data_IF_425360192521
#
_entry.id   IF_425360192521
#
_cell.length_a   1.000
_cell.length_b   1.000
_cell.length_c   1.000
_cell.angle_alpha   90.00
_cell.angle_beta   90.00
_cell.angle_gamma   90.00
#
_symmetry.space_group_name_H-M   'P 1'
#
loop_
_entity.id
_entity.type
_entity.pdbx_description
1 polymer ?
#
# COMPACT_ATOMS: atom_id res chain seq x y z
N UNK A 1 -6.66 -6.66 -26.58
CA UNK A 1 -5.45 -7.26 -25.70
C UNK A 1 -6.82 -7.09 -24.05
N UNK A 2 -7.10 -8.02 -23.42
CA UNK A 2 -7.89 -7.71 -21.98
C UNK A 2 -6.81 -7.73 -20.86
N UNK A 3 -6.57 -6.46 -20.76
CA UNK A 3 -5.84 -6.03 -19.37
C UNK A 3 -6.64 -6.28 -18.07
N UNK A 4 -6.48 -7.21 -17.33
CA UNK A 4 -7.16 -7.83 -15.94
C UNK A 4 -6.72 -6.28 -14.69
N UNK A 5 -7.54 -5.29 -15.03
CA UNK A 5 -7.64 -4.21 -13.93
C UNK A 5 -8.15 -4.04 -12.58
N UNK A 6 -9.42 -4.85 -12.71
CA UNK A 6 -9.94 -5.24 -11.51
C UNK A 6 -9.58 -6.07 -11.13
N UNK A 7 -9.69 -5.62 -9.75
CA UNK A 7 -9.68 -7.13 -8.67
C UNK A 7 -10.57 -8.29 -8.52
N UNK A 8 -10.32 -9.50 -8.19
CA UNK A 8 -11.40 -10.24 -8.29
C UNK A 8 -11.99 -9.93 -6.82
N UNK A 9 -13.71 -10.24 -6.48
CA UNK A 9 -14.06 -9.71 -5.94
C UNK A 9 -14.49 -11.38 -5.05
N UNK A 10 -14.72 -11.32 -3.48
CA UNK A 10 -15.54 -12.61 -2.88
C UNK A 10 -16.63 -13.11 -2.89
N UNK A 11 -17.36 -14.25 -3.20
CA UNK A 11 -18.48 -14.39 -3.18
C UNK A 11 -19.28 -13.92 -2.13
N UNK A 12 -18.89 -13.93 -0.75
CA UNK A 12 -19.62 -13.70 -0.03
C UNK A 12 -19.09 -12.31 0.29
N UNK A 13 -20.31 -11.14 0.24
CA UNK A 13 -20.02 -9.91 0.43
C UNK A 13 -20.86 -8.93 2.15
N UNK A 14 -21.66 -10.36 2.55
CA UNK A 14 -21.77 -9.87 4.10
C UNK A 14 -21.35 -10.21 5.30
N UNK A 15 -19.33 -10.36 5.25
CA UNK A 15 -18.57 -10.43 5.90
C UNK A 15 -18.50 -9.20 6.98
N UNK A 16 -19.24 -9.27 8.47
CA UNK A 16 -19.36 -8.14 9.49
C UNK A 16 -17.78 -7.43 9.44
N UNK A 17 -17.48 -6.38 8.76
CA UNK A 17 -16.38 -5.74 8.72
C UNK A 17 -16.63 -4.81 10.42
N UNK A 18 -15.71 -5.00 11.43
CA UNK A 18 -15.35 -3.87 12.46
C UNK A 18 -14.35 -3.27 11.48
N UNK A 19 -14.35 -1.15 12.23
CA UNK A 19 -12.92 -0.44 11.29
C UNK A 19 -12.57 0.18 12.50
N UNK A 20 -11.29 0.28 12.55
CA UNK A 20 -10.82 0.59 13.43
C UNK A 20 -10.06 1.63 13.49
N UNK A 21 -10.04 2.81 13.76
CA UNK A 21 -9.75 4.13 13.14
C UNK A 21 -11.23 5.27 12.07
N UNK A 22 -10.48 6.53 12.40
CA UNK A 22 -11.93 7.72 11.51
C UNK A 22 -10.81 8.66 10.97
N UNK A 23 -9.62 8.09 10.40
CA UNK A 23 -8.86 9.16 9.62
C UNK A 23 -9.40 8.77 8.48
N UNK A 24 -8.20 10.18 7.28
CA UNK A 24 -8.67 9.84 5.57
C UNK A 24 -8.80 8.84 5.24
N UNK A 25 -7.31 7.84 5.67
CA UNK A 25 -7.19 6.44 5.57
C UNK A 25 -8.97 5.69 5.41
N UNK A 26 -9.42 5.55 6.56
CA UNK A 26 -10.59 5.17 6.80
C UNK A 26 -12.04 5.98 6.22
N UNK A 27 -11.84 6.97 6.36
CA UNK A 27 -13.48 7.80 5.86
C UNK A 27 -13.33 7.70 4.60
N UNK A 28 -12.23 8.62 3.44
CA UNK A 28 -12.40 9.04 2.32
C UNK A 28 -11.76 8.17 1.50
N UNK A 29 -11.16 7.02 1.99
CA UNK A 29 -10.84 5.90 0.67
C UNK A 29 -11.17 4.55 0.88
N UNK A 30 -11.03 4.02 2.49
CA UNK A 30 -11.47 2.37 2.56
C UNK A 30 -13.22 2.15 2.52
N UNK A 31 -14.05 3.07 3.27
CA UNK A 31 -14.88 3.00 3.17
C UNK A 31 -15.81 3.55 2.00
N UNK A 32 -15.30 4.49 1.50
CA UNK A 32 -15.73 4.36 0.00
C UNK A 32 -15.89 3.20 -0.83
N UNK A 33 -14.10 2.87 -0.56
CA UNK A 33 -13.94 1.52 -1.59
C UNK A 33 -14.92 0.50 -0.96
N UNK A 34 -15.15 0.30 -0.01
CA UNK A 34 -16.18 -0.84 0.58
C UNK A 34 -17.65 -0.73 -0.12
N UNK A 35 -18.28 0.84 0.40
CA UNK A 35 -19.60 1.17 -0.83
C UNK A 35 -19.71 0.73 -1.86
N UNK A 36 -18.85 1.06 -2.82
CA UNK A 36 -18.74 0.40 -4.44
C UNK A 36 -18.52 -0.80 -4.33
N UNK A 37 -17.70 -1.46 -3.57
CA UNK A 37 -17.82 -3.33 -3.94
C UNK A 37 -19.08 -3.73 -3.38
N UNK A 38 -19.92 -2.93 -1.99
CA UNK A 38 -20.66 -4.10 -1.21
C UNK A 38 -20.30 -4.56 -0.52
N UNK A 39 -19.54 -4.56 0.33
CA UNK A 39 -18.81 -5.17 1.58
C UNK A 39 -19.64 -4.42 2.47
N UNK A 40 -19.07 -5.31 3.77
CA UNK A 40 -20.74 -4.85 4.71
C UNK A 40 -19.48 -4.09 6.02
N UNK A 41 -19.10 -2.86 6.11
CA UNK A 41 -19.09 -2.42 7.70
C UNK A 41 -20.23 -2.14 8.42
N UNK A 42 -20.21 -2.85 9.58
CA UNK A 42 -21.00 -2.94 10.54
C UNK A 42 -21.01 -2.29 11.82
N UNK A 43 -19.80 -1.81 11.94
CA UNK A 43 -19.06 -1.03 13.62
C UNK A 43 -17.80 -0.11 13.02
N UNK A 44 -17.51 0.31 13.64
CA UNK A 44 -16.51 1.44 13.99
C UNK A 44 -16.02 2.05 15.64
N UNK A 45 -14.92 2.00 15.73
CA UNK A 45 -14.76 2.90 16.95
C UNK A 45 -13.23 3.74 16.51
N UNK A 46 -12.82 4.46 17.43
CA UNK A 46 -11.59 5.45 17.44
C UNK A 46 -11.40 6.25 18.00
N UNK A 47 -10.26 6.81 18.53
CA UNK A 47 -9.52 7.31 19.93
C UNK A 47 -10.79 8.78 20.24
N UNK A 48 -10.77 9.02 18.85
CA UNK A 48 -12.04 9.87 19.22
C UNK A 48 -13.24 9.74 18.77
N UNK A 49 -13.86 9.34 19.83
CA UNK A 49 -15.57 8.40 19.53
C UNK A 49 -16.46 9.59 18.42
N UNK A 50 -16.30 11.14 18.77
CA UNK A 50 -16.97 11.96 18.06
C UNK A 50 -16.58 11.99 16.43
N UNK A 51 -15.59 11.64 16.11
CA UNK A 51 -14.92 11.32 14.89
C UNK A 51 -15.39 9.85 14.15
N UNK A 52 -15.67 9.10 15.11
CA UNK A 52 -15.92 7.70 14.46
C UNK A 52 -17.23 7.88 14.32
N UNK A 53 -18.37 8.08 15.02
CA UNK A 53 -19.89 8.95 14.85
C UNK A 53 -19.77 9.78 13.79
N UNK A 54 -19.03 10.72 13.44
CA UNK A 54 -19.20 11.40 12.25
C UNK A 54 -19.11 10.38 10.41
N UNK A 55 -18.00 9.61 11.00
CA UNK A 55 -17.58 8.42 10.01
C UNK A 55 -18.55 7.69 9.77
N UNK A 56 -19.04 7.09 10.43
CA UNK A 56 -20.41 5.73 10.82
C UNK A 56 -21.50 6.94 9.93
N UNK A 57 -21.98 8.16 10.31
CA UNK A 57 -23.02 9.35 9.64
C UNK A 57 -23.20 8.83 8.03
N UNK A 58 -21.78 9.02 7.50
CA UNK A 58 -21.44 9.63 6.89
C UNK A 58 -21.24 8.47 5.64
N UNK A 59 -21.14 6.83 6.27
CA UNK A 59 -20.94 6.13 5.63
C UNK A 59 -22.22 5.10 5.85
N UNK A 60 -23.19 5.36 6.66
CA UNK A 60 -24.18 4.23 7.03
C UNK A 60 -24.02 3.31 8.39
N UNK A 61 -22.85 3.26 8.92
CA UNK A 61 -22.37 2.12 9.86
C UNK A 61 -23.18 2.27 11.01
N UNK A 62 -23.81 1.04 11.44
CA UNK A 62 -25.17 1.08 12.00
C UNK A 62 -24.80 1.14 13.61
N UNK A 63 -23.26 0.45 14.00
CA UNK A 63 -22.49 0.60 15.58
C UNK A 63 -21.40 1.60 15.23
N UNK A 64 -21.21 2.67 16.18
CA UNK A 64 -20.41 3.43 16.85
C UNK A 64 -20.37 2.59 17.98
N UNK A 65 -18.93 2.12 18.70
CA UNK A 65 -18.40 1.47 19.76
C UNK A 65 -17.26 3.32 20.74
N UNK A 66 -17.24 3.38 21.59
CA UNK A 66 -17.32 4.29 23.01
C UNK A 66 -15.39 3.63 22.73
N UNK A 67 -15.04 2.59 22.59
CA UNK A 67 -13.48 2.54 22.56
C UNK A 67 -13.39 1.75 21.33
N UNK A 68 -11.89 1.36 21.45
CA UNK A 68 -11.45 0.07 20.16
C UNK A 68 -11.39 -1.50 21.45
N UNK A 69 -11.49 -1.19 22.85
CA UNK A 69 -11.80 -2.74 23.21
C UNK A 69 -12.95 -2.74 23.37
N UNK A 70 -14.39 -1.95 23.01
CA UNK A 70 -15.38 -2.21 23.38
C UNK A 70 -16.04 -3.16 21.60
N UNK A 71 -15.40 -2.34 20.48
CA UNK A 71 -15.26 -3.18 19.23
C UNK A 71 -14.88 -4.58 19.64
N UNK A 72 -13.40 -4.18 20.14
CA UNK A 72 -12.77 -5.84 19.88
C UNK A 72 -13.53 -6.70 20.51
N UNK A 73 -14.49 -6.51 21.69
CA UNK A 73 -15.15 -7.78 22.22
C UNK A 73 -16.85 -7.75 21.71
N UNK A 74 -17.12 -7.11 20.61
CA UNK A 74 -18.34 -7.79 20.09
C UNK A 74 -17.75 -8.32 18.62
N UNK A 75 -18.73 -9.89 19.88
CA UNK A 75 -18.95 -10.89 18.84
C UNK A 75 -19.39 -11.36 17.80
N UNK A 76 -20.04 -10.44 17.20
CA UNK A 76 -20.62 -10.08 15.41
C UNK A 76 -20.24 -9.61 14.67
N UNK A 77 -18.26 -9.44 15.05
CA UNK A 77 -17.43 -8.94 14.14
C UNK A 77 -17.00 -10.21 13.75
N UNK A 78 -16.23 -10.07 12.44
CA UNK A 78 -16.08 -11.49 11.58
C UNK A 78 -14.66 -11.09 11.63
N UNK A 79 -14.68 -9.60 10.62
CA UNK A 79 -13.36 -9.17 10.28
C UNK A 79 -13.21 -7.86 10.24
N UNK A 80 -11.71 -7.60 11.00
CA UNK A 80 -11.28 -6.33 11.53
C UNK A 80 -10.54 -5.47 10.22
N UNK A 81 -10.86 -3.93 10.59
CA UNK A 81 -9.82 -3.42 9.15
C UNK A 81 -9.06 -1.97 10.10
N UNK A 82 -8.04 -2.10 10.20
CA UNK A 82 -7.30 -1.12 11.65
C UNK A 82 -6.63 -0.54 10.77
N UNK A 83 -6.82 0.73 10.60
CA UNK A 83 -6.36 2.01 9.94
C UNK A 83 -6.22 3.09 11.54
N UNK A 84 -5.27 2.79 11.91
CA UNK A 84 -4.50 3.76 12.85
C UNK A 84 -3.54 3.84 12.98
N UNK A 85 -2.24 5.06 13.15
CA UNK A 85 -1.11 4.99 13.37
C UNK A 85 -0.13 4.04 13.08
N UNK A 86 1.13 3.98 12.71
CA UNK A 86 1.77 2.52 12.70
C UNK A 86 2.26 2.19 14.14
N UNK A 87 2.90 3.16 15.01
CA UNK A 87 2.80 2.99 16.58
C UNK A 87 2.08 2.63 17.14
N UNK A 88 0.54 2.67 16.70
CA UNK A 88 -0.17 1.67 17.90
C UNK A 88 -0.74 0.58 16.83
N UNK A 89 -0.65 0.15 15.27
CA UNK A 89 -0.96 -1.46 15.02
C UNK A 89 -1.04 -2.53 15.86
N UNK A 90 0.56 -2.72 16.42
CA UNK A 90 0.93 -4.02 17.22
C UNK A 90 -0.07 -4.11 18.20
N UNK A 91 0.03 -2.96 19.30
CA UNK A 91 -1.24 -3.17 20.46
C UNK A 91 -2.41 -3.43 19.91
N UNK A 92 -3.04 -3.01 18.72
CA UNK A 92 -4.71 -3.49 18.51
C UNK A 92 -4.56 -4.71 18.04
N UNK A 93 -3.51 -5.21 17.04
CA UNK A 93 -3.48 -6.47 16.67
C UNK A 93 -3.22 -7.55 17.56
N UNK A 94 -2.50 -7.21 18.47
CA UNK A 94 -2.09 -8.40 19.81
C UNK A 94 -3.61 -8.07 20.79
N UNK A 95 -3.98 -7.22 20.87
CA UNK A 95 -5.64 -7.07 21.57
C UNK A 95 -6.37 -7.97 20.94
N UNK A 96 -7.00 -7.89 19.73
CA UNK A 96 -7.29 -8.58 18.68
C UNK A 96 -6.96 -10.03 18.64
N UNK A 97 -5.57 -10.68 19.05
CA UNK A 97 -5.68 -11.72 18.76
C UNK A 97 -6.00 -12.87 20.58
N UNK A 98 -5.54 -11.78 21.49
CA UNK A 98 -5.89 -12.22 22.46
C UNK A 98 -7.20 -12.15 22.76
N UNK A 99 -8.46 -11.78 22.08
CA UNK A 99 -9.89 -11.80 22.28
C UNK A 99 -10.28 -13.96 21.15
N UNK A 100 -9.82 -13.80 19.99
CA UNK A 100 -9.43 -14.28 19.28
C UNK A 100 -10.95 -14.80 18.57
N UNK A 101 -11.67 -13.46 18.72
CA UNK A 101 -13.00 -13.60 17.78
C UNK A 101 -13.29 -13.21 16.11
N UNK A 102 -12.42 -12.79 15.63
CA UNK A 102 -11.97 -12.68 14.32
C UNK A 102 -11.16 -13.84 13.50
N UNK A 103 -11.97 -13.72 12.43
CA UNK A 103 -11.25 -14.46 11.72
C UNK A 103 -9.59 -14.16 10.73
N UNK A 104 -10.33 -12.36 10.62
CA UNK A 104 -9.15 -11.92 9.27
C UNK A 104 -8.82 -10.88 10.23
N UNK A 105 -7.83 -10.08 9.64
CA UNK A 105 -7.21 -8.50 10.24
C UNK A 105 -6.67 -7.81 8.68
N UNK A 106 -7.01 -6.97 8.17
CA UNK A 106 -6.34 -6.26 7.47
C UNK A 106 -5.89 -4.88 7.77
N UNK A 107 -4.49 -4.95 8.06
CA UNK A 107 -3.61 -3.71 8.59
C UNK A 107 -3.42 -2.75 7.93
N UNK A 108 -3.19 -1.57 7.90
CA UNK A 108 -2.57 -0.37 7.30
C UNK A 108 -0.67 -0.72 7.45
N UNK A 109 -0.22 -0.31 6.00
CA UNK A 109 1.17 0.02 6.13
C UNK A 109 1.52 1.07 6.47
N UNK A 110 3.20 1.33 6.53
CA UNK A 110 3.90 0.09 7.32
C UNK A 110 3.20 -0.30 8.17
N UNK A 111 3.10 -2.34 8.37
CA UNK A 111 2.91 -2.76 9.20
C UNK A 111 3.73 -2.83 10.45
N UNK A 112 3.64 -2.34 11.51
CA UNK A 112 3.99 -1.62 12.82
C UNK A 112 5.10 -0.55 12.34
N UNK A 113 5.83 -0.14 13.26
CA UNK A 113 6.51 0.95 13.41
C UNK A 113 7.90 0.67 13.19
N UNK A 114 8.98 -0.77 13.08
CA UNK A 114 9.67 -1.44 12.35
C UNK A 114 9.60 -2.63 12.18
N UNK A 115 10.68 -3.31 11.58
CA UNK A 115 10.65 -4.99 11.35
C UNK A 115 10.26 -5.85 12.64
N UNK A 116 10.59 -5.35 13.28
CA UNK A 116 10.68 -6.00 14.58
C UNK A 116 9.26 -6.09 15.10
N UNK A 117 8.21 -5.15 15.07
CA UNK A 117 6.78 -5.15 15.75
C UNK A 117 6.33 -5.82 14.17
N UNK A 118 6.81 -5.54 13.13
CA UNK A 118 5.85 -6.09 11.65
C UNK A 118 5.82 -8.04 12.22
N UNK A 119 7.10 -8.38 12.44
CA UNK A 119 7.29 -9.85 12.87
C UNK A 119 6.71 -10.04 14.30
N UNK A 120 6.41 -9.35 15.25
CA UNK A 120 5.76 -9.66 16.41
C UNK A 120 4.17 -9.95 15.81
N UNK A 121 3.88 -8.59 14.86
CA UNK A 121 2.02 -8.67 14.89
C UNK A 121 1.55 -10.02 13.56
N UNK A 122 2.95 -10.31 12.95
CA UNK A 122 2.82 -11.83 12.01
C UNK A 122 2.45 -13.20 13.10
N UNK A 123 3.59 -12.95 13.89
CA UNK A 123 3.50 -13.99 14.76
C UNK A 123 2.54 -14.52 15.72
N UNK A 124 1.75 -13.34 16.21
CA UNK A 124 0.89 -12.92 17.16
C UNK A 124 -0.33 -13.39 15.96
N UNK A 125 -0.26 -13.20 15.00
CA UNK A 125 -1.79 -13.65 13.94
C UNK A 125 -1.41 -14.97 13.47
N UNK A 126 -0.75 -15.05 13.07
CA UNK A 126 -0.62 -16.86 13.23
C UNK A 126 -0.96 -18.11 14.51
N UNK A 127 -0.40 -17.48 15.47
CA UNK A 127 -0.38 -18.14 17.10
C UNK A 127 -2.03 -17.81 16.77
N UNK A 128 -2.93 -17.30 16.85
CA UNK A 128 -3.98 -17.02 17.02
C UNK A 128 -4.40 -17.40 16.05
N UNK A 129 -4.72 -18.08 14.64
CA UNK A 129 -4.89 -18.50 13.59
C UNK A 129 -5.76 -17.76 12.77
N UNK A 130 -5.54 -16.37 12.96
CA UNK A 130 -6.00 -15.02 12.07
C UNK A 130 -5.23 -15.16 10.66
N UNK A 131 -5.92 -14.68 10.26
CA UNK A 131 -5.35 -13.97 8.69
C UNK A 131 -5.01 -12.58 8.85
N UNK A 132 -3.99 -12.09 8.69
CA UNK A 132 -3.52 -10.89 8.45
C UNK A 132 -3.08 -10.65 7.44
N UNK A 133 -3.63 -10.13 6.75
CA UNK A 133 -3.11 -8.82 5.55
C UNK A 133 -2.77 -7.58 5.55
N UNK A 134 -1.76 -7.30 4.88
CA UNK A 134 -1.28 -5.79 4.49
C UNK A 134 -1.77 -5.00 3.53
N UNK A 135 -2.36 -3.88 3.56
CA UNK A 135 -3.02 -3.04 3.03
C UNK A 135 -1.41 -2.28 1.91
N UNK A 136 -1.46 -3.00 1.09
CA UNK A 136 -0.72 -2.51 0.52
C UNK A 136 -1.14 -2.47 -1.37
N UNK A 137 -2.17 -1.31 -1.38
CA UNK A 137 -3.10 -1.36 -2.05
C UNK A 137 -2.53 -0.46 -3.64
N UNK A 138 -1.38 -0.24 -3.97
CA UNK A 138 -0.94 0.05 -5.06
C UNK A 138 -0.93 -1.18 -5.94
N UNK A 139 -0.76 -2.31 -5.47
CA UNK A 139 -0.74 -3.41 -6.19
C UNK A 139 -2.35 -3.48 -7.17
N UNK A 140 -3.02 -2.85 -6.29
CA UNK A 140 -4.71 -2.65 -7.43
C UNK A 140 -5.29 -1.72 -7.73
N UNK A 141 -4.05 -1.08 -7.69
CA UNK A 141 -4.26 0.47 -8.92
C UNK A 141 -4.14 -0.32 -10.56
N UNK A 142 -5.17 0.36 -11.34
CA UNK A 142 -5.15 -0.33 -12.60
C UNK A 142 -4.49 0.17 -13.69
N UNK A 143 -4.10 0.97 -13.88
CA UNK A 143 -1.89 0.96 -14.25
C UNK A 143 -1.23 -0.45 -14.01
N UNK A 144 -0.76 -0.44 -12.61
CA UNK A 144 -0.24 -1.63 -11.82
C UNK A 144 -0.64 -2.54 -12.33
N UNK A 145 -1.83 -3.25 -12.15
CA UNK A 145 -2.35 -4.21 -12.94
C UNK A 145 -2.56 -4.53 -14.16
N UNK A 146 -2.47 -3.53 -15.23
CA UNK A 146 -2.48 -3.88 -16.89
C UNK A 146 -1.05 -4.25 -17.08
N UNK A 147 0.27 -3.61 -15.94
CA UNK A 147 1.10 -3.98 -16.24
C UNK A 147 1.66 -4.91 -16.06
N UNK A 148 1.28 -5.65 -14.86
CA UNK A 148 1.29 -6.79 -14.28
C UNK A 148 0.63 -7.88 -15.25
N UNK A 149 -0.30 -7.44 -16.28
CA UNK A 149 -0.85 -8.27 -17.43
C UNK A 149 0.14 -8.46 -18.25
N UNK A 150 0.80 -7.29 -18.68
CA UNK A 150 1.77 -7.25 -19.85
C UNK A 150 3.06 -7.97 -19.45
N UNK A 151 3.26 -8.64 -18.55
CA UNK A 151 4.27 -9.20 -17.98
C UNK A 151 4.29 -10.62 -17.69
N UNK A 152 2.82 -10.75 -17.44
CA UNK A 152 2.52 -12.19 -17.01
C UNK A 152 2.03 -12.90 -18.69
N UNK A 153 1.74 -12.48 -19.30
CA UNK A 153 1.87 -12.61 -20.54
C UNK A 153 2.81 -12.91 -21.64
N UNK A 154 3.57 -12.52 -21.15
CA UNK A 154 4.92 -12.18 -21.97
C UNK A 154 4.95 -10.94 -23.02
N UNK A 155 4.42 -9.68 -23.19
CA UNK A 155 3.73 -9.02 -23.89
C UNK A 155 5.46 -8.54 -24.16
N UNK A 156 5.93 -7.77 -22.34
CA UNK A 156 6.89 -7.40 -22.48
C UNK A 156 8.42 -8.25 -23.10
N UNK A 157 8.28 -9.20 -22.67
CA UNK A 157 9.43 -10.10 -22.65
C UNK A 157 9.91 -10.47 -21.33
N UNK A 158 11.37 -10.72 -21.49
CA UNK A 158 12.93 -10.63 -20.17
C UNK A 158 12.57 -8.77 -19.86
N UNK A 159 12.46 -8.91 -18.71
CA UNK A 159 12.70 -6.89 -18.23
C UNK A 159 13.69 -6.93 -17.74
N UNK A 160 14.46 -5.99 -18.63
CA UNK A 160 15.68 -5.26 -18.35
C UNK A 160 15.76 -3.88 -16.98
N UNK A 161 14.49 -3.50 -17.46
CA UNK A 161 14.45 -1.92 -16.79
C UNK A 161 13.70 -1.69 -16.47
N UNK A 162 12.97 -1.10 -14.89
CA UNK A 162 11.85 -0.82 -14.47
C UNK A 162 11.96 0.61 -13.44
N UNK A 163 11.23 1.64 -13.87
CA UNK A 163 11.53 3.18 -13.55
C UNK A 163 10.23 3.07 -12.49
N UNK A 164 10.23 4.09 -11.34
CA UNK A 164 9.21 4.95 -10.28
C UNK A 164 9.25 5.81 -10.37
N UNK A 165 9.34 7.19 -11.30
CA UNK A 165 9.28 8.89 -10.48
C UNK A 165 7.95 8.92 -9.59
N UNK A 166 8.41 9.70 -8.48
CA UNK A 166 7.15 10.39 -7.53
C UNK A 166 7.38 11.78 -7.53
N UNK A 167 6.42 12.70 -7.80
CA UNK A 167 6.08 13.71 -7.32
C UNK A 167 4.75 13.52 -6.32
N UNK A 168 5.13 14.21 -5.00
CA UNK A 168 3.66 13.42 -4.82
C UNK A 168 3.56 14.76 -3.65
N UNK A 169 2.28 15.13 -3.10
CA UNK A 169 1.77 16.42 -2.04
C UNK A 169 2.30 15.80 -0.59
N UNK A 170 2.90 15.77 0.34
CA UNK A 170 3.22 15.34 1.52
C UNK A 170 2.12 15.56 2.01
N UNK A 171 1.65 14.78 3.07
CA UNK A 171 0.92 14.35 4.17
C UNK A 171 1.50 14.49 5.41
N UNK A 172 1.69 15.72 5.71
CA UNK A 172 2.13 16.24 7.07
C UNK A 172 1.02 15.93 8.77
N UNK A 173 0.69 14.23 8.77
CA UNK A 173 0.23 14.26 9.73
C UNK A 173 1.05 14.14 10.90
N UNK A 174 0.79 14.37 12.32
CA UNK A 174 1.16 14.66 13.12
C UNK A 174 1.70 13.48 13.95
N UNK A 175 1.41 12.31 13.49
CA UNK A 175 2.07 10.90 13.57
C UNK A 175 3.51 10.75 12.98
N UNK A 176 3.52 11.40 11.30
CA UNK A 176 4.62 11.55 10.66
C UNK A 176 5.87 12.17 10.99
N UNK A 177 5.23 13.51 11.77
CA UNK A 177 5.86 14.40 12.24
C UNK A 177 7.03 13.99 13.26
N UNK A 178 6.31 12.91 14.20
CA UNK A 178 6.30 12.34 15.67
C UNK A 178 7.43 11.24 15.24
N UNK A 179 7.24 10.71 14.51
CA UNK A 179 8.12 10.03 13.21
C UNK A 179 9.33 9.94 12.54
N UNK A 180 9.21 11.36 11.99
CA UNK A 180 10.47 11.44 11.62
C UNK A 180 10.67 10.83 10.40
N UNK A 181 9.03 10.67 9.56
CA UNK A 181 8.89 9.61 8.17
C UNK A 181 8.43 10.75 6.99
N UNK A 182 9.37 10.92 6.11
CA UNK A 182 8.57 11.51 4.94
C UNK A 182 8.51 10.36 3.47
N UNK A 183 9.01 9.75 3.27
CA UNK A 183 8.98 9.19 2.11
C UNK A 183 9.73 7.72 2.35
N UNK A 184 10.57 7.50 2.66
CA UNK A 184 10.29 5.12 2.64
C UNK A 184 9.42 5.01 3.26
N UNK A 185 8.87 5.04 4.69
CA UNK A 185 8.09 4.20 5.46
C UNK A 185 6.88 4.90 4.78
N UNK A 186 6.78 5.90 3.89
CA UNK A 186 5.33 6.60 3.80
C UNK A 186 4.66 6.40 2.50
N UNK A 187 5.94 6.76 1.52
CA UNK A 187 5.26 6.61 -0.14
C UNK A 187 6.79 5.52 -0.69
N UNK A 188 7.74 5.54 -0.47
CA UNK A 188 8.62 3.71 -0.99
C UNK A 188 8.60 2.78 -1.06
N UNK A 189 7.60 2.64 0.07
CA UNK A 189 6.76 1.18 0.39
C UNK A 189 6.14 0.51 -0.62
N UNK A 190 5.43 1.37 -0.79
CA UNK A 190 4.70 1.44 -2.10
C UNK A 190 5.10 0.99 -3.10
N UNK A 191 5.86 1.88 -3.91
CA UNK A 191 6.89 1.63 -4.87
C UNK A 191 7.70 -0.02 -4.75
N UNK A 192 8.13 0.05 -3.85
CA UNK A 192 9.20 -1.21 -3.33
C UNK A 192 8.25 -2.52 -3.59
N UNK A 193 6.92 -2.28 -2.49
CA UNK A 193 6.08 -3.41 -2.93
C UNK A 193 5.65 -3.71 -4.40
N UNK A 194 5.44 -2.50 -5.37
CA UNK A 194 5.18 -2.60 -6.50
C UNK A 194 5.54 -3.40 -7.42
N UNK A 195 7.55 -3.29 -7.01
CA UNK A 195 8.94 -3.43 -7.65
C UNK A 195 8.31 -5.35 -7.29
N UNK A 196 8.25 -5.47 -6.09
CA UNK A 196 7.97 -7.22 -6.00
C UNK A 196 7.05 -7.63 -6.59
N UNK A 197 5.86 -7.40 -6.67
CA UNK A 197 4.70 -7.44 -7.28
C UNK A 197 4.83 -7.62 -8.48
N UNK A 198 5.54 -7.00 -9.63
CA UNK A 198 5.62 -6.73 -10.54
C UNK A 198 7.01 -8.04 -11.30
N UNK A 199 8.32 -8.58 -10.65
CA UNK A 199 9.78 -8.84 -10.71
C UNK A 199 9.63 -9.99 -9.25
N UNK A 200 8.68 -9.94 -8.81
CA UNK A 200 9.20 -10.64 -7.05
C UNK A 200 10.58 -10.45 -6.33
N UNK A 201 11.11 -10.99 -5.44
CA UNK A 201 11.84 -10.17 -4.52
C UNK A 201 13.38 -9.54 -4.78
N UNK A 202 13.75 -8.42 -4.84
CA UNK A 202 15.17 -8.37 -5.32
C UNK A 202 16.42 -8.84 -4.47
N UNK A 203 17.84 -8.68 -4.65
CA UNK A 203 18.71 -9.50 -3.83
C UNK A 203 18.90 -8.88 -2.82
N UNK A 204 19.16 -7.01 -3.05
CA UNK A 204 19.49 -6.04 -2.25
C UNK A 204 19.25 -4.68 -3.48
N UNK A 205 19.46 -3.89 -2.47
CA UNK A 205 19.41 -2.08 -2.79
C UNK A 205 20.26 -1.40 -2.80
N UNK A 206 20.56 -0.42 -3.37
CA UNK A 206 21.23 0.37 -3.01
C UNK A 206 20.43 1.41 -2.62
N UNK A 207 20.39 2.75 -1.27
CA UNK A 207 19.84 3.34 -1.22
C UNK A 207 20.55 5.24 -1.03
N UNK A 208 19.80 6.20 -1.44
CA UNK A 208 20.88 7.81 -1.00
C UNK A 208 19.47 8.43 -0.43
N UNK A 209 19.34 8.85 0.36
CA UNK A 209 18.39 9.85 0.88
C UNK A 209 18.62 11.31 1.39
N UNK A 210 18.17 11.98 1.21
CA UNK A 210 18.82 13.39 1.69
C UNK A 210 17.08 14.14 2.14
N UNK A 211 18.00 14.67 3.38
CA UNK A 211 17.07 16.09 3.92
C UNK A 211 16.18 16.80 3.34
N UNK A 212 14.94 16.82 2.84
CA UNK A 212 14.36 17.96 2.43
C UNK A 212 14.01 19.22 3.27
N UNK A 213 15.42 20.21 2.89
CA UNK A 213 14.86 21.87 3.25
C UNK A 213 13.65 22.35 3.23
N UNK A 214 12.44 21.73 2.91
CA UNK A 214 11.21 22.31 2.63
C UNK A 214 10.45 21.36 3.52
N UNK A 215 11.10 20.55 4.50
CA UNK A 215 10.14 20.26 5.27
C UNK A 215 10.52 20.43 6.69
N UNK A 216 9.59 20.83 7.63
CA UNK A 216 9.69 21.74 8.68
C UNK A 216 9.98 20.81 10.00
N UNK A 217 9.81 19.65 9.79
CA UNK A 217 10.29 18.49 11.09
C UNK A 217 11.30 17.74 11.08
N UNK A 218 12.13 17.25 12.21
CA UNK A 218 13.52 16.53 12.02
C UNK A 218 12.92 15.13 11.16
N UNK A 219 14.05 15.03 10.01
CA UNK A 219 13.66 13.53 9.67
C UNK A 219 14.88 13.66 8.74
N UNK A 220 15.45 12.16 7.91
CA UNK A 220 16.26 11.77 7.21
C UNK A 220 15.70 11.28 5.83
N UNK A 221 15.25 11.31 5.22
CA UNK A 221 14.63 10.48 3.97
C UNK A 221 13.49 11.40 3.46
N UNK A 222 13.65 12.65 3.74
CA UNK A 222 12.73 13.70 2.69
C UNK A 222 12.96 13.42 1.65
N UNK A 223 13.90 13.24 0.37
CA UNK A 223 14.15 12.77 -0.47
C UNK A 223 15.01 11.15 -0.93
N UNK A 224 14.47 10.07 -1.37
CA UNK A 224 15.05 9.23 -1.64
C UNK A 224 15.22 8.84 -3.07
N UNK A 225 16.20 7.88 -3.38
CA UNK A 225 16.72 7.68 -4.76
C UNK A 225 17.09 6.09 -4.75
N UNK A 226 16.66 5.07 -5.13
CA UNK A 226 17.33 3.48 -4.86
C UNK A 226 17.14 2.98 -6.29
N UNK A 227 18.03 1.69 -6.00
CA UNK A 227 17.84 0.59 -7.05
C UNK A 227 17.96 -0.55 -6.16
N UNK A 228 17.13 -1.13 -7.07
CA UNK A 228 16.90 -2.33 -6.46
C UNK A 228 17.53 -3.50 -7.74
N UNK A 229 18.23 -4.45 -7.53
CA UNK A 229 19.01 -5.55 -8.19
C UNK A 229 18.69 -6.98 -7.96
N UNK A 230 18.42 -7.61 -9.22
CA UNK A 230 17.49 -8.88 -9.64
C UNK A 230 18.58 -9.80 -10.05
N UNK A 231 18.30 -11.03 -9.50
CA UNK A 231 19.26 -12.28 -9.82
C UNK A 231 19.32 -12.46 -11.87
N UNK A 232 17.84 -11.92 -12.24
CA UNK A 232 17.72 -11.56 -13.49
C UNK A 232 18.58 -10.80 -14.08
N UNK A 233 19.47 -10.24 -13.80
CA UNK A 233 19.94 -8.65 -13.98
C UNK A 233 19.10 -7.25 -14.20
N UNK A 234 17.85 -7.86 -13.62
CA UNK A 234 16.88 -6.80 -13.66
C UNK A 234 17.21 -5.91 -13.12
N UNK A 235 17.31 -3.90 -13.17
CA UNK A 235 17.44 -3.45 -12.32
C UNK A 235 16.13 -2.39 -12.26
N UNK A 236 15.58 -2.34 -11.09
CA UNK A 236 14.44 -1.48 -10.68
C UNK A 236 14.82 -0.29 -9.77
N UNK A 237 14.46 1.31 -10.77
CA UNK A 237 15.04 2.33 -10.02
C UNK A 237 13.30 3.22 -9.35
N UNK A 238 14.12 3.66 -8.48
CA UNK A 238 13.12 4.98 -8.13
C UNK A 238 13.62 6.51 -7.57
N UNK A 239 13.05 7.14 -7.87
CA UNK A 239 13.28 8.92 -7.70
C UNK A 239 11.89 9.07 -6.72
N UNK A 240 11.58 9.30 -5.31
CA UNK A 240 10.89 9.50 -4.89
C UNK A 240 11.10 11.28 -3.70
N UNK A 241 10.24 11.92 -4.25
CA UNK A 241 10.10 12.98 -4.24
C UNK A 241 8.29 13.79 -3.12
N UNK A 242 8.53 14.35 -2.17
CA UNK A 242 6.86 13.85 -1.35
C UNK A 242 6.66 15.56 -1.80
N UNK A 243 7.45 16.56 -1.97
CA UNK A 243 7.74 17.79 -2.60
C UNK A 243 6.79 18.14 -3.77
N UNK A 244 5.90 19.09 -4.03
CA UNK A 244 5.30 18.92 -5.00
C UNK A 244 5.69 20.35 -5.91
N UNK A 245 6.75 21.14 -5.84
CA UNK A 245 7.21 22.39 -5.66
C UNK A 245 6.30 23.91 -4.90
N UNK A 246 6.39 25.11 -5.77
CA UNK A 246 5.85 26.09 -4.85
C UNK A 246 4.11 25.86 -5.36
N UNK A 247 3.52 24.65 -5.39
CA UNK A 247 2.17 24.17 -5.60
C UNK A 247 1.02 24.70 -4.24
N UNK A 248 1.34 24.45 -3.64
CA UNK A 248 1.12 25.24 -2.53
C UNK A 248 0.38 26.39 -1.80
N UNK A 249 1.73 27.38 -2.98
CA UNK A 249 1.55 28.45 -2.64
C UNK A 249 1.06 29.09 -3.49
N UNK A 250 0.33 28.40 -4.60
CA UNK A 250 -0.93 28.35 -5.36
C UNK A 250 -0.16 28.73 -7.51
N UNK A 251 1.45 28.55 -7.35
CA UNK A 251 2.05 28.18 -8.48
C UNK A 251 1.65 26.74 -8.87
N UNK A 252 2.16 27.01 -10.44
CA UNK A 252 1.83 25.23 -11.02
C UNK A 252 2.46 24.54 -10.14
N UNK A 253 2.28 22.95 -9.99
CA UNK A 253 2.81 21.93 -9.62
C UNK A 253 2.78 21.07 -10.33
N UNK A 254 3.73 20.12 -10.91
CA UNK A 254 4.10 19.09 -11.03
C UNK A 254 3.73 17.75 -10.32
N UNK A 255 2.55 16.91 -10.17
CA UNK A 255 2.08 15.94 -9.22
C UNK A 255 2.03 14.95 -9.71
N UNK A 256 2.43 13.71 -9.81
CA UNK A 256 2.15 12.16 -10.66
C UNK A 256 2.95 11.18 -9.60
N UNK A 257 2.67 9.67 -10.05
CA UNK A 257 3.42 8.61 -9.79
C UNK A 257 3.47 8.11 -11.28
N UNK A 258 4.96 8.09 -11.88
CA UNK A 258 4.93 7.66 -13.32
C UNK A 258 5.82 6.02 -13.31
N UNK A 259 5.35 5.35 -14.19
CA UNK A 259 6.38 3.87 -14.61
C UNK A 259 6.71 3.88 -15.73
N UNK A 260 7.78 2.80 -15.39
CA UNK A 260 8.04 2.21 -16.41
C UNK A 260 8.30 1.15 -16.92
N UNK A 261 8.60 -0.10 -17.46
CA UNK A 261 8.86 -1.45 -17.64
C UNK A 261 9.35 -1.54 -18.81
N UNK A 262 10.73 -1.85 -19.52
CA UNK A 262 11.13 -2.04 -20.50
C UNK A 262 11.40 -3.43 -20.52
N UNK A 263 11.41 -4.48 -21.78
CA UNK A 263 11.56 -5.50 -22.26
C UNK A 263 12.44 -5.82 -23.09
N UNK A 264 13.06 -7.23 -23.84
CA UNK A 264 13.42 -7.25 -24.77
C UNK A 264 12.37 -7.45 -26.16
N UNK A 265 11.06 -7.62 -25.38
CA UNK A 265 9.98 -7.88 -26.78
C UNK A 265 8.80 -6.62 -26.68
N UNK A 266 9.08 -5.55 -25.34
CA UNK A 266 7.71 -4.39 -25.82
C UNK A 266 8.82 -3.70 -24.31
N UNK A 267 7.86 -2.50 -24.40
CA UNK A 267 7.79 -1.63 -23.47
C UNK A 267 6.29 -1.08 -22.53
N UNK A 268 6.27 -0.62 -21.54
CA UNK A 268 5.14 -0.16 -20.98
C UNK A 268 5.37 0.80 -19.82
N UNK A 269 4.34 2.17 -20.13
CA UNK A 269 4.87 3.15 -19.51
C UNK A 269 3.40 3.76 -18.82
N UNK A 270 3.06 3.96 -17.53
CA UNK A 270 1.74 4.49 -17.04
C UNK A 270 2.00 5.11 -15.66
N UNK A 271 0.90 6.07 -15.21
CA UNK A 271 0.65 6.95 -14.18
C UNK A 271 -0.08 6.55 -13.31
N UNK A 272 -0.01 6.27 -12.06
CA UNK A 272 -0.89 5.93 -10.76
C UNK A 272 -1.33 7.16 -10.76
N UNK A 273 -3.31 6.86 -10.77
CA UNK A 273 -3.99 7.61 -10.89
C UNK A 273 -4.37 8.54 -9.08
N UNK A 274 -4.45 9.82 -9.26
CA UNK A 274 -4.92 10.52 -7.99
C UNK A 274 -6.31 11.63 -7.89
N UNK A 275 -7.30 11.23 -6.75
CA UNK A 275 -8.44 11.59 -7.12
C UNK A 275 -8.89 13.01 -6.12
N UNK A 276 -7.65 14.09 -5.48
CA UNK A 276 -7.65 14.87 -4.96
C UNK A 276 -7.99 16.06 -5.77
N UNK A 277 -8.54 16.69 -5.76
CA UNK A 277 -8.53 18.22 -6.48
C UNK A 277 -7.42 19.28 -5.78
N UNK A 278 -6.69 19.82 -6.68
CA UNK A 278 -6.92 19.42 -7.61
C UNK A 278 -6.25 19.46 -8.61
N UNK A 279 -5.74 18.16 -8.31
CA UNK A 279 -4.66 17.24 -9.22
C UNK A 279 -5.15 16.02 -9.43
N UNK A 280 -6.38 15.69 -9.49
CA UNK A 280 -7.12 14.36 -9.97
C UNK A 280 -6.55 14.25 -10.91
N UNK A 281 -6.04 13.48 -11.30
CA UNK A 281 -5.39 12.73 -12.41
C UNK A 281 -5.99 11.09 -12.77
N UNK A 282 -6.60 10.67 -13.39
CA UNK A 282 -6.25 8.78 -13.92
C UNK A 282 -5.75 8.39 -13.83
N UNK A 283 -5.46 7.00 -13.22
CA UNK A 283 -4.49 5.97 -13.41
C UNK A 283 -5.13 5.27 -15.20
N UNK A 284 -3.60 5.29 -15.82
CA UNK A 284 -3.55 4.88 -17.43
C UNK A 284 -1.87 4.56 -17.70
N UNK A 285 -2.46 3.64 -18.59
CA UNK A 285 -0.98 2.98 -19.63
C UNK A 285 -0.36 3.25 -21.11
N UNK A 286 0.37 3.46 -21.10
CA UNK A 286 0.70 2.97 -23.07
C UNK A 286 1.36 1.73 -22.80
N UNK A 287 1.61 1.27 -23.76
CA UNK A 287 2.65 -0.33 -24.22
C UNK A 287 2.65 -0.32 -25.69
N UNK A 288 3.68 -1.02 -25.97
CA UNK A 288 3.78 -1.57 -27.05
C UNK A 288 4.60 -2.47 -27.25
N UNK A 289 4.57 -3.83 -28.44
CA UNK A 289 5.16 -5.02 -28.35
C UNK A 289 5.66 -5.02 -29.34
N UNK A 290 6.99 -5.77 -29.84
CA UNK A 290 7.74 -6.06 -30.70
C UNK A 290 6.95 -6.50 -31.58
N UNK A 291 7.06 -5.53 -32.97
CA UNK A 291 5.83 -5.72 -34.38
C UNK A 291 4.66 -4.66 -33.85
N UNK A 292 4.23 -3.72 -33.20
CA UNK A 292 3.44 -3.08 -33.19
C UNK A 292 3.52 -1.96 -33.95
N UNK A 293 2.75 -1.00 -34.64
CA UNK A 293 3.17 0.03 -35.63
C UNK A 293 2.83 1.04 -34.96
N UNK A 294 2.05 1.24 -33.58
CA UNK A 294 1.72 2.19 -32.78
C UNK A 294 1.83 2.21 -31.13
N UNK A 295 1.53 2.67 -30.81
CA UNK A 295 1.28 2.76 -29.16
C UNK A 295 -0.23 2.44 -29.04
N UNK A 296 -0.57 1.46 -28.03
CA UNK A 296 -1.50 0.65 -27.30
C UNK A 296 -1.98 2.02 -26.14
N UNK A 297 -3.05 2.52 -26.00
CA UNK A 297 -3.43 3.70 -24.78
C UNK A 297 -5.07 3.25 -24.36
N UNK A 298 -4.90 2.43 -23.34
CA UNK A 298 -6.57 2.08 -22.89
C UNK A 298 -6.69 2.94 -22.09
N UNK A 299 -8.10 3.48 -21.93
CA UNK A 299 -8.57 4.19 -20.76
C UNK A 299 -9.84 3.90 -19.56
N UNK A 300 -9.75 4.23 -18.56
CA UNK A 300 -10.69 4.11 -17.44
C UNK A 300 -10.72 4.77 -16.47
N UNK A 301 -12.16 4.59 -15.81
CA UNK A 301 -12.65 6.12 -15.10
C UNK A 301 -12.10 5.92 -13.71
N UNK A 302 -11.49 4.58 -13.27
CA UNK A 302 -11.00 3.88 -11.86
C UNK A 302 -9.67 4.65 -11.69
N UNK A 303 -9.20 5.14 -10.40
CA UNK A 303 -7.61 5.37 -9.91
C UNK A 303 -7.37 4.98 -9.03
N UNK A 304 -6.24 5.19 -8.15
CA UNK A 304 -5.80 4.38 -6.86
C UNK A 304 -6.51 4.76 -6.19
N UNK A 305 -7.18 6.09 -5.69
CA UNK A 305 -7.36 6.30 -5.05
C UNK A 305 -8.94 6.73 -5.20
N UNK A 306 -9.86 6.36 -4.55
CA UNK A 306 -10.15 5.13 -3.68
C UNK A 306 -10.12 3.94 -3.90
N UNK A 307 -10.40 3.56 -5.32
CA UNK A 307 -10.80 1.91 -6.12
C UNK A 307 -9.60 1.16 -6.02
N UNK A 308 -8.49 1.28 -5.62
CA UNK A 308 -7.65 -0.13 -4.78
C UNK A 308 -7.68 -0.42 -3.67
N UNK A 309 -8.28 -0.32 -3.11
CA UNK A 309 -8.90 -0.28 -1.69
C UNK A 309 -9.53 -1.70 -1.54
N UNK A 310 -10.22 -1.51 -3.30
CA UNK A 310 -11.55 -2.16 -2.55
C UNK A 310 -10.48 -3.87 -3.08
N UNK A 311 -9.66 -3.78 -3.92
CA UNK A 311 -8.92 -5.20 -4.01
C UNK A 311 -8.08 -5.59 -2.81
N UNK A 312 -7.62 -4.56 -1.65
CA UNK A 312 -6.95 -5.34 -0.48
C UNK A 312 -8.09 -5.89 0.40
N UNK A 313 -8.94 -5.27 0.61
CA UNK A 313 -10.24 -5.96 1.30
C UNK A 313 -10.48 -7.24 0.55
N UNK A 314 -10.32 -7.37 -0.63
CA UNK A 314 -10.96 -8.46 -1.11
C UNK A 314 -10.22 -9.32 -0.99
N UNK A 315 -8.80 -9.30 -1.24
CA UNK A 315 -8.12 -10.28 -0.91
C UNK A 315 -8.07 -11.36 0.22
N UNK A 316 -8.02 -10.22 1.58
CA UNK A 316 -8.42 -10.97 2.98
C UNK A 316 -9.92 -11.73 2.79
N UNK A 317 -11.19 -11.28 2.37
CA UNK A 317 -12.48 -11.91 2.61
C UNK A 317 -12.48 -13.08 1.52
N UNK A 318 -11.74 -13.26 0.33
CA UNK A 318 -11.36 -14.49 -0.47
C UNK A 318 -10.04 -15.74 -0.05
N UNK A 319 -9.22 -14.81 0.62
CA UNK A 319 -8.66 -15.78 1.58
C UNK A 319 -9.02 -16.88 2.46
N UNK A 320 -10.37 -16.04 3.32
CA UNK A 320 -10.72 -16.42 4.18
C UNK A 320 -12.53 -17.14 3.48
N UNK A 321 -12.65 -17.43 2.37
CA UNK A 321 -13.32 -17.99 2.06
C UNK A 321 -12.51 -19.55 1.05
N UNK A 322 -11.37 -19.51 1.28
CA UNK A 322 -10.83 -20.25 -0.01
C UNK A 322 -9.95 -20.54 0.94
N UNK A 323 -9.25 -20.38 1.94
CA UNK A 323 -8.46 -20.98 2.97
C UNK A 323 -6.98 -20.85 2.40
N UNK A 324 -6.97 -19.90 0.93
CA UNK A 324 -5.44 -20.08 0.73
C UNK A 324 -5.11 -18.54 1.04
N UNK A 325 -3.74 -17.86 1.09
CA UNK A 325 -3.23 -17.25 2.02
C UNK A 325 -3.55 -15.61 0.72
N UNK A 326 -3.36 -14.85 1.12
CA UNK A 326 -3.81 -13.54 0.68
C UNK A 326 -2.47 -13.19 0.00
N UNK A 327 -2.90 -12.70 -1.43
CA UNK A 327 -1.24 -11.90 -1.85
C UNK A 327 -0.55 -10.98 -1.40
N UNK A 328 -1.29 -10.48 -0.80
CA UNK A 328 -0.93 -9.24 0.41
C UNK A 328 -1.14 -9.67 1.62
N UNK A 329 -0.48 -11.13 2.25
CA UNK A 329 -0.35 -11.71 3.38
C UNK A 329 0.70 -11.06 3.90
N UNK A 330 0.42 -10.80 5.81
CA UNK A 330 1.38 -10.43 6.74
C UNK A 330 2.85 -10.95 6.43
N UNK A 331 3.06 -12.14 6.51
CA UNK A 331 4.06 -13.06 6.27
C UNK A 331 5.01 -12.38 4.66
N UNK A 332 3.83 -12.85 3.77
CA UNK A 332 5.44 -12.29 2.82
C UNK A 332 5.60 -10.56 2.77
N UNK A 333 4.30 -9.79 3.35
CA UNK A 333 4.58 -8.15 3.23
C UNK A 333 5.83 -7.99 4.20
N UNK A 334 6.52 -8.91 5.29
CA UNK A 334 7.65 -8.96 5.43
C UNK A 334 9.54 -8.85 5.15
N UNK A 335 9.07 -8.96 3.65
CA UNK A 335 9.90 -8.89 2.90
C UNK A 335 9.90 -7.01 2.38
N UNK A 336 8.72 -6.37 1.91
CA UNK A 336 8.30 -5.35 1.94
C UNK A 336 9.06 -4.61 2.90
N UNK A 337 9.17 -4.66 4.38
CA UNK A 337 9.27 -4.66 5.16
C UNK A 337 10.47 -4.00 5.74
N UNK A 338 11.52 -5.16 5.25
CA UNK A 338 12.85 -5.75 5.12
C UNK A 338 13.44 -4.85 3.56
N UNK A 339 12.99 -4.37 2.60
CA UNK A 339 13.53 -3.96 2.17
C UNK A 339 13.46 -2.48 2.25
N UNK A 340 12.23 -1.68 3.06
CA UNK A 340 12.52 -0.09 3.59
C UNK A 340 13.51 -0.30 4.55
N UNK A 341 13.93 -1.32 5.15
CA UNK A 341 14.71 -1.43 6.56
C UNK A 341 16.34 -1.43 5.78
N UNK A 342 16.65 -2.16 4.73
CA UNK A 342 17.66 -2.24 3.72
C UNK A 342 18.22 -0.50 3.65
N UNK A 343 17.05 -0.22 2.92
CA UNK A 343 17.02 1.33 2.27
C UNK A 343 17.79 2.44 3.25
N UNK A 344 17.12 2.60 4.23
CA UNK A 344 17.67 2.96 5.63
C UNK A 344 19.05 2.85 5.43
N UNK A 345 19.27 1.23 6.01
CA UNK A 345 21.01 0.66 6.16
C UNK A 345 21.91 1.19 4.92
N UNK A 346 21.38 0.99 3.92
CA UNK A 346 22.06 1.16 2.88
C UNK A 346 22.49 2.73 2.54
N UNK A 347 21.25 3.46 3.04
CA UNK A 347 21.70 4.91 2.91
C UNK A 347 22.87 5.43 4.12
N UNK A 348 22.33 4.80 5.27
CA UNK A 348 23.15 5.41 6.67
C UNK A 348 25.12 4.76 6.35
N UNK A 349 25.50 3.25 5.70
CA UNK A 349 26.42 2.38 5.40
C UNK A 349 27.02 2.86 3.88
N UNK A 350 26.13 3.70 2.95
CA UNK A 350 26.53 4.33 1.68
C UNK A 350 27.31 2.90 0.72
N UNK A 351 26.41 1.63 0.99
CA UNK A 351 26.48 0.71 0.54
C UNK A 351 25.94 -0.04 0.05
N UNK A 352 24.75 -1.23 -1.07
CA UNK A 352 23.60 -1.98 -1.20
C UNK A 352 24.24 -3.27 -0.17
N UNK A 353 22.40 -3.02 -0.07
CA UNK A 353 22.35 -4.18 1.21
C UNK A 353 21.11 -5.03 0.99
N UNK A 354 22.00 -6.25 1.34
CA UNK A 354 20.97 -7.71 0.90
C UNK A 354 19.35 -7.81 1.89
N UNK A 355 18.44 -8.08 1.58
CA UNK A 355 17.32 -8.48 2.26
C UNK A 355 17.63 -9.62 3.60
N UNK A 356 18.79 -10.74 2.99
CA UNK A 356 18.92 -11.63 3.93
C UNK A 356 20.07 -10.89 5.03
N UNK A 357 20.29 -9.59 5.54
CA UNK A 357 21.01 -8.94 6.32
C UNK A 357 20.27 -8.54 7.09
N UNK A 358 18.85 -8.38 7.02
CA UNK A 358 17.51 -7.61 7.99
C UNK A 358 16.74 -9.03 8.55
N UNK A 359 16.52 -9.87 7.73
CA UNK A 359 15.88 -11.08 8.26
C UNK A 359 16.86 -11.88 9.01
N UNK A 360 17.29 -11.90 10.02
CA UNK A 360 18.18 -12.20 10.91
C UNK A 360 17.65 -12.83 12.35
N UNK A 361 16.18 -12.78 12.31
CA UNK A 361 15.55 -13.15 13.62
C UNK A 361 15.04 -14.71 13.38
#
# INVERSE_FOLDING_TARGET
MNLDIHSPLPERKDWRIGCIGSGFIMNDCHLVAYGKAGFNPVAIASRTRDNAAKCAEQHSIATVHDSIDQLLDDESIEVLDVAVPPDNQLEVIKAACDRGIVKGILAQKPLGGNYAEAVDAVEACEKAGIVLAVNQNMRYDQSVRAGKTLLTNGTIGESILATIDMRGIPHWMPWQERQGWVTLRIMSIHHMDTFRYWFGDPERIYCSVRTDPRTQFPHTDGIASYILEYASGLRAIAVDDTWTGPGREGAPADIGIEWRIEGLDGLAKGNIGWCQDPYTTPSSITYAAKGDSEFHSPTWPESWFPDAFIGTMAQLLIALETGEEPAIGARDNLKTMALVEAAYRSAEEHRAVGLSEIDKR
#
